data_IF_958459033806
#
_entry.id   IF_958459033806
#
_cell.length_a   1.000
_cell.length_b   1.000
_cell.length_c   1.000
_cell.angle_alpha   90.00
_cell.angle_beta   90.00
_cell.angle_gamma   90.00
#
_symmetry.space_group_name_H-M   'P 1'
#
loop_
_entity.id
_entity.type
_entity.pdbx_description
1 polymer ?
#
# COMPACT_ATOMS: atom_id res chain seq x y z
N UNK A 1 25.36 -41.12 -32.87
CA UNK A 1 25.03 -39.78 -33.10
C UNK A 1 23.76 -39.81 -31.75
N UNK A 2 23.92 -39.85 -30.92
CA UNK A 2 23.18 -39.09 -30.08
C UNK A 2 22.46 -37.72 -29.89
N UNK A 3 21.13 -37.54 -30.05
CA UNK A 3 20.32 -36.65 -29.79
C UNK A 3 20.62 -36.56 -28.75
N UNK A 4 21.12 -35.36 -28.10
CA UNK A 4 20.80 -34.85 -26.62
C UNK A 4 18.98 -34.20 -26.50
N UNK A 5 18.64 -35.23 -25.68
CA UNK A 5 17.22 -34.56 -25.30
C UNK A 5 17.65 -34.19 -23.56
N UNK A 6 17.63 -32.75 -24.12
CA UNK A 6 17.95 -31.81 -22.81
C UNK A 6 16.33 -31.17 -23.31
N UNK A 7 15.46 -30.67 -22.28
CA UNK A 7 14.28 -30.15 -22.21
C UNK A 7 14.46 -28.71 -22.40
N UNK A 8 14.30 -28.19 -23.77
CA UNK A 8 13.94 -27.29 -23.56
C UNK A 8 13.59 -25.93 -22.34
N UNK A 9 13.89 -25.44 -21.66
CA UNK A 9 13.31 -24.38 -20.37
C UNK A 9 11.23 -23.74 -20.96
N UNK A 10 11.20 -24.27 -22.37
CA UNK A 10 9.95 -24.03 -22.40
C UNK A 10 8.99 -25.42 -22.38
N UNK A 11 9.63 -26.52 -22.24
CA UNK A 11 9.25 -28.02 -22.48
C UNK A 11 8.62 -28.19 -20.90
N UNK A 12 7.46 -28.74 -20.46
CA UNK A 12 7.03 -28.83 -19.09
C UNK A 12 8.13 -30.81 -18.95
N UNK A 13 8.79 -30.57 -18.20
CA UNK A 13 9.64 -31.76 -18.10
C UNK A 13 8.54 -33.01 -17.68
N UNK A 14 8.21 -34.01 -18.76
CA UNK A 14 7.41 -34.91 -18.17
C UNK A 14 7.34 -35.66 -16.85
N UNK A 15 8.84 -35.73 -16.31
CA UNK A 15 9.23 -36.06 -14.96
C UNK A 15 9.27 -35.21 -13.89
N UNK A 16 8.97 -34.42 -14.37
CA UNK A 16 8.69 -33.13 -13.20
C UNK A 16 7.83 -32.63 -12.51
N UNK A 17 7.34 -32.70 -11.35
CA UNK A 17 6.10 -33.34 -10.37
C UNK A 17 5.65 -31.51 -10.19
N UNK A 18 4.58 -30.91 -11.17
CA UNK A 18 3.92 -29.61 -10.60
C UNK A 18 2.61 -29.76 -9.75
N UNK A 19 2.48 -29.18 -8.93
CA UNK A 19 1.98 -28.47 -8.14
C UNK A 19 0.40 -27.20 -8.32
N UNK A 20 -0.77 -27.95 -8.50
CA UNK A 20 -1.81 -26.70 -8.58
C UNK A 20 -1.70 -25.78 -7.61
N UNK A 21 -0.92 -24.01 -8.07
CA UNK A 21 -1.44 -23.20 -6.90
C UNK A 21 -3.18 -22.55 -6.66
N UNK A 22 -3.60 -22.70 -5.47
CA UNK A 22 -4.72 -21.88 -5.98
C UNK A 22 -4.68 -20.32 -5.27
N UNK A 23 -5.90 -19.69 -6.01
CA UNK A 23 -5.81 -18.12 -5.06
C UNK A 23 -7.39 -18.18 -5.56
N UNK A 24 -7.94 -17.44 -4.47
CA UNK A 24 -9.77 -17.30 -4.35
C UNK A 24 -10.32 -18.30 -4.42
N UNK A 25 -9.76 -19.47 -4.51
CA UNK A 25 -10.78 -20.92 -4.46
C UNK A 25 -10.69 -21.31 -6.50
N UNK A 26 -9.77 -20.56 -7.28
CA UNK A 26 -9.70 -20.97 -8.73
C UNK A 26 -8.59 -20.94 -8.53
N UNK A 27 -7.74 -21.75 -9.49
CA UNK A 27 -6.29 -22.40 -9.97
C UNK A 27 -5.94 -21.64 -10.78
N UNK A 28 -4.83 -20.86 -10.14
CA UNK A 28 -3.39 -19.64 -10.52
C UNK A 28 -3.08 -20.67 -11.63
N UNK A 29 -2.29 -21.21 -11.50
CA UNK A 29 -1.15 -22.26 -11.90
C UNK A 29 -0.60 -23.53 -11.52
N UNK A 30 0.09 -23.76 -12.40
CA UNK A 30 1.20 -25.29 -12.04
C UNK A 30 2.44 -25.16 -11.75
N UNK A 31 2.93 -25.14 -10.42
CA UNK A 31 4.07 -24.69 -10.46
C UNK A 31 4.78 -25.97 -9.84
N UNK A 32 6.45 -25.88 -10.05
CA UNK A 32 7.48 -26.96 -9.21
C UNK A 32 7.52 -26.73 -7.82
N UNK A 33 7.77 -27.52 -7.15
CA UNK A 33 7.24 -27.79 -5.80
C UNK A 33 8.25 -26.73 -4.77
N UNK A 34 9.64 -26.73 -5.32
CA UNK A 34 9.81 -25.65 -4.31
C UNK A 34 10.04 -24.34 -4.97
N UNK A 35 9.28 -23.93 -5.68
CA UNK A 35 8.53 -22.36 -5.85
C UNK A 35 7.00 -22.27 -5.28
N UNK A 36 6.02 -23.22 -5.38
CA UNK A 36 4.68 -23.61 -4.96
C UNK A 36 4.74 -22.90 -3.82
N UNK A 37 5.73 -23.16 -2.69
CA UNK A 37 5.37 -22.67 -1.31
C UNK A 37 5.33 -21.27 -0.62
N UNK A 38 6.40 -20.82 -1.87
CA UNK A 38 6.62 -19.25 -1.78
C UNK A 38 5.52 -18.27 -2.40
N UNK A 39 4.82 -19.30 -3.28
CA UNK A 39 3.80 -18.36 -4.74
C UNK A 39 2.80 -18.59 -3.78
N UNK A 40 2.05 -19.39 -3.12
CA UNK A 40 1.14 -20.09 -2.10
C UNK A 40 0.90 -18.86 -1.11
N UNK A 41 2.53 -18.86 -0.39
CA UNK A 41 2.96 -17.76 1.07
C UNK A 41 1.86 -16.54 0.19
N UNK A 42 2.69 -15.58 -1.02
CA UNK A 42 2.64 -14.84 -1.11
C UNK A 42 1.03 -14.01 -1.33
N UNK A 43 0.57 -15.38 -2.73
CA UNK A 43 -1.10 -14.93 -2.99
C UNK A 43 -1.56 -15.28 -1.85
N UNK A 44 -1.69 -15.42 -0.55
CA UNK A 44 -2.49 -15.77 0.58
C UNK A 44 -2.02 -15.12 1.59
N UNK A 45 -1.00 -13.81 1.71
CA UNK A 45 -0.71 -13.22 2.71
C UNK A 45 -1.86 -12.49 3.07
N UNK A 46 -2.43 -11.71 2.34
CA UNK A 46 -3.72 -10.38 2.94
C UNK A 46 -4.63 -11.49 3.30
N UNK A 47 -4.95 -12.96 2.90
CA UNK A 47 -6.03 -13.32 3.55
C UNK A 47 -5.39 -14.13 5.03
N UNK A 48 -4.39 -14.18 5.19
CA UNK A 48 -3.82 -14.87 6.37
C UNK A 48 -3.55 -13.31 7.44
N UNK A 49 -3.08 -12.62 7.07
CA UNK A 49 -3.06 -11.46 7.75
C UNK A 49 -4.63 -10.84 8.18
N UNK A 50 -5.66 -10.88 7.46
CA UNK A 50 -7.10 -10.11 7.56
C UNK A 50 -7.56 -11.50 8.74
N UNK A 51 -7.03 -12.47 8.67
CA UNK A 51 -7.78 -13.70 9.59
C UNK A 51 -7.10 -13.88 11.17
N UNK A 52 -5.49 -13.22 10.78
CA UNK A 52 -4.83 -12.81 12.13
C UNK A 52 -5.15 -11.54 12.87
N UNK A 53 -5.41 -10.80 12.06
CA UNK A 53 -6.32 -9.71 12.65
C UNK A 53 -7.78 -9.68 13.16
N UNK A 54 -8.50 -9.89 12.35
CA UNK A 54 -9.55 -11.25 13.16
C UNK A 54 -9.39 -11.71 14.26
N UNK A 55 -8.44 -12.83 14.18
CA UNK A 55 -8.24 -13.14 15.62
C UNK A 55 -8.01 -12.66 16.95
N UNK A 56 -7.35 -11.96 16.90
CA UNK A 56 -6.51 -11.32 17.58
C UNK A 56 -7.45 -9.61 18.08
N UNK A 57 -8.30 -9.35 17.24
CA UNK A 57 -9.47 -8.38 17.45
C UNK A 57 -10.22 -9.34 18.61
N UNK A 58 -10.99 -10.68 18.13
CA UNK A 58 -12.05 -11.33 18.94
C UNK A 58 -11.38 -11.41 20.06
N UNK A 59 -9.98 -12.20 20.05
CA UNK A 59 -9.36 -12.24 21.63
C UNK A 59 -9.61 -11.00 22.76
N UNK A 60 -9.05 -10.02 21.93
CA UNK A 60 -9.23 -8.51 23.11
C UNK A 60 -10.33 -8.51 23.01
N UNK A 61 -11.47 -8.95 22.32
CA UNK A 61 -12.99 -8.28 22.71
C UNK A 61 -13.58 -8.99 23.80
N UNK A 62 -13.43 -10.50 24.01
CA UNK A 62 -13.65 -11.64 24.32
C UNK A 62 -12.80 -10.85 26.07
N UNK A 63 -11.56 -10.49 26.14
CA UNK A 63 -11.11 -10.06 27.50
C UNK A 63 -11.61 -9.19 27.85
N UNK A 64 -12.56 -8.47 27.35
CA UNK A 64 -12.88 -6.92 27.76
C UNK A 64 -14.24 -7.19 28.03
N UNK A 65 -15.03 -8.39 27.84
CA UNK A 65 -16.48 -9.06 27.85
C UNK A 65 -16.91 -7.93 26.76
N UNK A 66 -16.81 -7.36 25.96
CA UNK A 66 -17.22 -6.52 24.73
C UNK A 66 -17.79 -7.69 23.20
N UNK A 67 -19.06 -7.57 22.76
CA UNK A 67 -19.37 -8.36 21.54
C UNK A 67 -19.12 -8.34 20.58
N UNK A 68 -18.45 -9.26 20.41
CA UNK A 68 -17.96 -9.94 18.85
C UNK A 68 -18.59 -10.01 17.76
N UNK A 69 -19.51 -9.58 17.50
CA UNK A 69 -20.49 -9.69 16.50
C UNK A 69 -19.93 -8.39 15.80
N UNK A 70 -19.26 -6.98 16.23
CA UNK A 70 -19.38 -5.86 15.97
C UNK A 70 -17.59 -6.07 15.09
N UNK A 71 -16.92 -7.27 15.60
CA UNK A 71 -15.61 -6.86 14.94
C UNK A 71 -15.22 -7.08 13.96
N UNK A 72 -16.30 -7.66 12.62
CA UNK A 72 -15.88 -6.86 11.27
C UNK A 72 -16.34 -6.07 10.63
N UNK A 73 -17.07 -5.26 11.89
CA UNK A 73 -17.07 -3.84 11.20
C UNK A 73 -16.21 -3.07 11.71
N UNK A 74 -15.61 -3.05 12.61
CA UNK A 74 -14.42 -2.15 13.28
C UNK A 74 -13.34 -2.67 12.15
N UNK A 75 -13.14 -3.73 11.97
CA UNK A 75 -11.57 -4.02 11.51
C UNK A 75 -12.37 -3.55 10.32
N UNK A 76 -13.20 -3.51 9.42
CA UNK A 76 -13.15 -2.75 8.17
C UNK A 76 -13.34 -1.45 7.93
N UNK A 77 -13.88 -0.74 9.21
CA UNK A 77 -13.55 0.98 9.29
C UNK A 77 -12.32 1.43 9.70
N UNK A 78 -11.29 0.24 10.43
CA UNK A 78 -10.16 0.43 10.67
C UNK A 78 -9.12 0.18 9.36
N UNK A 79 -9.49 -1.12 8.42
CA UNK A 79 -9.18 -1.05 7.72
C UNK A 79 -8.95 -0.13 6.10
N UNK A 80 -10.22 0.68 5.83
CA UNK A 80 -10.59 1.77 5.73
C UNK A 80 -9.77 3.24 6.13
N UNK A 81 -9.43 3.12 7.32
CA UNK A 81 -8.91 4.22 8.20
C UNK A 81 -7.33 4.29 7.50
N UNK A 82 -6.82 2.85 7.15
CA UNK A 82 -5.57 2.40 6.98
C UNK A 82 -5.11 2.35 5.79
N UNK A 83 -6.23 2.73 4.68
CA UNK A 83 -6.31 2.44 2.98
C UNK A 83 -5.27 3.59 2.65
N UNK A 84 -4.67 3.96 2.14
CA UNK A 84 -3.78 5.23 1.55
C UNK A 84 -4.84 6.06 1.38
N UNK A 85 -4.66 7.53 1.93
CA UNK A 85 -5.90 8.42 1.40
C UNK A 85 -5.39 8.63 0.22
N UNK A 86 -6.35 8.35 -1.06
CA UNK A 86 -6.58 9.18 -1.66
C UNK A 86 -6.37 10.27 -2.38
N UNK A 87 -7.66 11.10 -1.60
CA UNK A 87 -7.92 12.95 -1.57
C UNK A 87 -7.46 13.22 -0.17
N UNK A 88 -7.23 14.40 -0.18
CA UNK A 88 -7.39 15.53 1.19
C UNK A 88 -5.70 15.75 1.62
N UNK A 89 -5.88 16.45 2.25
CA UNK A 89 -4.74 16.45 3.34
C UNK A 89 -3.87 15.49 3.37
N UNK A 90 -4.36 14.62 4.22
CA UNK A 90 -3.89 13.08 4.64
C UNK A 90 -3.15 12.45 3.35
N UNK A 91 -3.57 12.46 1.95
CA UNK A 91 -3.07 12.27 0.44
C UNK A 91 -1.59 12.55 0.73
N UNK A 92 -1.88 14.01 0.51
CA UNK A 92 -0.82 15.64 0.39
C UNK A 92 0.49 14.51 1.44
N UNK A 93 -0.12 14.64 2.69
CA UNK A 93 1.22 14.33 3.73
C UNK A 93 1.49 12.32 3.35
N UNK A 94 0.82 11.51 2.90
CA UNK A 94 0.77 10.46 2.00
C UNK A 94 2.29 10.59 1.25
N UNK A 95 2.05 11.56 0.18
CA UNK A 95 2.79 11.78 -1.26
C UNK A 95 4.16 12.52 -0.43
N UNK A 96 3.92 13.32 0.82
CA UNK A 96 5.44 13.80 1.61
C UNK A 96 6.16 13.14 1.70
N UNK A 97 5.36 11.91 2.29
CA UNK A 97 6.58 10.61 3.09
C UNK A 97 7.10 9.94 1.69
N UNK A 98 6.32 9.70 0.82
CA UNK A 98 7.25 8.96 -0.45
C UNK A 98 7.89 9.71 -0.90
N UNK A 99 7.77 11.01 -1.21
CA UNK A 99 8.92 11.94 -1.32
C UNK A 99 10.16 11.87 -0.48
N UNK A 100 10.00 11.80 0.33
CA UNK A 100 11.27 11.67 1.72
C UNK A 100 11.97 10.45 1.53
N UNK A 101 11.02 9.14 1.38
CA UNK A 101 11.98 8.01 0.73
C UNK A 101 12.39 7.74 -0.58
N UNK A 102 12.06 8.58 -1.33
CA UNK A 102 12.85 8.81 -2.47
C UNK A 102 13.95 9.29 -2.49
N UNK A 103 13.89 10.54 -1.83
CA UNK A 103 15.37 11.20 -1.72
C UNK A 103 15.88 10.82 -0.68
N UNK A 104 16.00 9.08 -0.11
CA UNK A 104 16.67 8.55 1.05
C UNK A 104 16.91 9.80 2.60
N UNK A 105 16.08 10.52 2.64
CA UNK A 105 15.91 12.03 3.69
C UNK A 105 15.74 11.02 5.20
N UNK A 106 16.60 11.35 6.21
CA UNK A 106 15.94 11.62 7.78
C UNK A 106 14.68 12.95 7.72
N UNK A 107 13.85 12.61 8.57
CA UNK A 107 13.00 13.28 9.31
C UNK A 107 13.49 14.68 9.32
N UNK A 108 14.54 15.44 9.58
CA UNK A 108 14.95 16.50 10.07
C UNK A 108 15.96 16.85 8.67
N UNK A 109 16.10 15.76 7.46
CA UNK A 109 16.49 16.64 6.73
C UNK A 109 15.92 16.57 5.40
N UNK A 110 14.38 15.98 5.54
CA UNK A 110 13.08 16.50 4.91
C UNK A 110 12.56 17.57 5.22
N UNK A 111 12.55 17.93 6.43
CA UNK A 111 11.92 19.13 7.12
C UNK A 111 12.87 20.13 6.91
N UNK A 112 14.46 20.09 6.90
CA UNK A 112 15.58 21.31 6.20
C UNK A 112 14.89 21.69 4.77
N UNK A 113 15.01 20.25 4.03
CA UNK A 113 14.79 20.17 2.40
C UNK A 113 13.35 21.17 1.94
N UNK A 114 11.93 21.10 2.85
CA UNK A 114 10.68 21.42 2.83
C UNK A 114 11.06 23.30 3.10
N UNK A 115 11.59 23.21 4.09
CA UNK A 115 12.10 25.06 4.39
C UNK A 115 12.40 25.36 3.20
N UNK A 116 13.30 24.92 2.56
CA UNK A 116 14.04 26.00 1.48
C UNK A 116 13.27 25.94 0.18
N UNK A 117 11.89 25.63 -0.02
CA UNK A 117 10.80 25.74 -0.63
C UNK A 117 10.00 26.62 -0.08
N UNK A 118 10.26 27.08 1.04
CA UNK A 118 8.98 27.79 2.15
C UNK A 118 7.82 27.52 2.35
N UNK A 119 8.18 25.76 3.11
CA UNK A 119 6.95 25.15 3.52
C UNK A 119 8.07 25.18 5.08
N UNK A 120 7.73 26.08 6.40
CA UNK A 120 7.96 25.80 6.71
C UNK A 120 7.91 24.32 7.85
N UNK A 121 8.60 24.03 8.82
CA UNK A 121 8.15 22.99 10.03
C UNK A 121 7.28 22.72 10.26
N UNK A 122 6.79 23.82 10.90
CA UNK A 122 5.27 23.91 11.42
C UNK A 122 4.06 23.90 10.06
N UNK A 123 4.14 24.64 8.89
CA UNK A 123 3.22 24.11 8.14
C UNK A 123 3.33 22.45 8.01
N UNK A 124 4.52 21.46 7.65
CA UNK A 124 4.62 20.42 7.37
C UNK A 124 4.16 19.76 8.64
N UNK A 125 4.57 20.27 9.91
CA UNK A 125 3.77 19.27 10.72
C UNK A 125 2.06 19.36 10.60
N UNK A 126 1.60 20.41 10.46
CA UNK A 126 -0.13 20.94 10.70
C UNK A 126 -0.60 19.67 9.37
N UNK A 127 0.33 19.83 8.09
CA UNK A 127 -0.26 18.98 7.16
C UNK A 127 0.04 17.80 7.77
N UNK A 128 0.50 17.13 8.31
CA UNK A 128 0.86 15.52 8.70
C UNK A 128 0.06 15.80 9.65
N UNK A 129 -0.53 16.25 10.46
CA UNK A 129 -1.55 16.25 11.44
C UNK A 129 -3.07 16.29 10.67
N UNK A 130 -3.04 16.83 9.66
CA UNK A 130 -4.53 16.52 8.93
C UNK A 130 -4.66 18.05 8.94
N UNK A 131 -4.56 18.98 9.25
CA UNK A 131 -5.09 20.49 9.13
C UNK A 131 -5.44 20.91 7.54
N UNK A 132 -6.07 21.26 7.02
CA UNK A 132 -6.87 22.06 6.04
C UNK A 132 -5.49 22.60 5.46
N UNK A 133 -5.03 22.39 4.24
CA UNK A 133 -3.89 23.39 3.18
C UNK A 133 -4.71 24.50 2.30
N UNK A 134 -3.53 25.76 2.78
CA UNK A 134 -3.66 26.67 2.36
C UNK A 134 -3.18 26.82 1.03
N UNK A 135 -4.08 27.59 -0.30
CA UNK A 135 -3.71 27.90 -0.94
C UNK A 135 -2.07 28.16 -1.65
N UNK A 136 -2.24 29.29 -0.77
CA UNK A 136 -0.59 29.34 -0.71
C UNK A 136 0.65 28.58 -1.03
N UNK A 137 0.46 27.58 0.01
CA UNK A 137 1.00 26.07 0.12
C UNK A 137 1.35 25.07 -1.58
N UNK A 138 0.32 25.03 -1.93
CA UNK A 138 -0.24 24.20 -2.94
C UNK A 138 1.12 24.77 -4.39
N UNK A 139 1.20 25.87 -4.03
CA UNK A 139 2.67 25.95 -5.37
C UNK A 139 4.29 25.60 -4.70
N UNK A 140 4.53 25.62 -3.42
CA UNK A 140 5.60 25.30 -3.00
C UNK A 140 6.04 23.53 -2.71
N UNK A 141 4.25 22.74 -2.38
CA UNK A 141 4.51 21.61 -2.36
C UNK A 141 4.24 20.97 -3.62
N UNK A 142 3.94 21.48 -4.33
CA UNK A 142 3.59 21.00 -6.23
C UNK A 142 5.61 20.89 -6.30
N UNK A 143 6.09 21.81 -6.09
CA UNK A 143 7.83 21.59 -6.55
C UNK A 143 8.65 20.64 -5.66
N UNK A 144 7.92 20.71 -4.23
CA UNK A 144 8.75 19.45 -3.27
C UNK A 144 8.62 17.61 -4.05
N UNK A 145 7.14 17.83 -4.51
CA UNK A 145 6.39 16.59 -4.91
C UNK A 145 6.72 15.64 -6.48
N UNK A 146 7.01 17.52 -6.83
CA UNK A 146 7.60 17.11 -8.44
C UNK A 146 6.48 17.23 -9.55
N UNK A 147 5.57 17.37 -9.22
CA UNK A 147 4.14 17.33 -9.94
C UNK A 147 3.16 18.98 -10.09
N UNK A 148 2.70 18.15 -11.13
CA UNK A 148 1.43 20.17 -11.45
C UNK A 148 0.92 20.51 -10.38
N UNK A 149 0.91 22.29 -9.93
CA UNK A 149 -0.11 22.67 -9.40
C UNK A 149 -1.74 22.49 -9.39
N UNK A 150 -2.16 22.39 -10.62
CA UNK A 150 -3.31 21.79 -10.41
C UNK A 150 -3.96 20.07 -10.49
N UNK A 151 -2.74 19.42 -10.42
CA UNK A 151 -2.65 17.90 -10.04
C UNK A 151 -2.49 18.03 -8.46
N UNK A 152 -1.72 18.31 -7.74
CA UNK A 152 -1.79 18.50 -6.85
C UNK A 152 -3.35 19.31 -5.64
N UNK A 153 -4.18 20.07 -6.56
CA UNK A 153 -5.23 20.85 -6.29
C UNK A 153 -6.49 19.41 -6.44
N UNK A 154 -6.32 18.78 -7.50
CA UNK A 154 -7.40 17.96 -7.97
C UNK A 154 -6.90 16.81 -6.25
N UNK A 155 -6.14 16.34 -5.94
CA UNK A 155 -5.40 15.57 -5.12
C UNK A 155 -6.12 15.60 -4.02
N UNK A 156 -6.05 17.31 -3.41
CA UNK A 156 -6.44 17.72 -1.77
C UNK A 156 -7.98 17.79 -2.12
N UNK A 157 -8.52 18.32 -3.02
CA UNK A 157 -10.11 18.40 -3.49
C UNK A 157 -11.05 17.53 -3.71
N UNK A 158 -10.64 16.57 -4.19
CA UNK A 158 -10.88 15.30 -4.44
C UNK A 158 -11.91 14.93 -5.32
N UNK A 159 -11.16 15.97 -6.63
CA UNK A 159 -11.48 15.48 -8.19
C UNK A 159 -11.46 14.58 -8.83
N UNK A 160 -12.65 13.34 -8.78
CA UNK A 160 -11.79 12.36 -9.79
C UNK A 160 -12.43 13.26 -11.24
N UNK A 161 -11.67 13.09 -11.97
CA UNK A 161 -11.80 13.70 -13.06
C UNK A 161 -12.99 12.22 -13.80
N UNK A 162 -14.35 13.02 -14.10
CA UNK A 162 -15.06 12.13 -14.12
C UNK A 162 -15.27 12.37 -16.23
N UNK A 163 -13.98 10.87 -16.45
CA UNK A 163 -13.98 10.46 -17.90
C UNK A 163 -15.73 10.11 -18.20
N UNK A 164 -16.29 10.76 -19.19
CA UNK A 164 -17.46 10.52 -19.82
C UNK A 164 -17.46 9.62 -20.86
#
# INVERSE_FOLDING_TARGET
MSLRNEPTDWQLGVHESYMPVYYKGAVAGFFKKEYSETIIRHLNEDELLKKALTKACTDLLRQSGRDTSQVKELIKKYLKTSERPKFGTFAIAAFLRERQQELDLSDKEFTKFCDTFKVSPVELNNIYTGEPIEDSLMAPLARILSISKDELIKVRDGQEDHEI
#
